data_IF_093240304878
#
_entry.id   IF_093240304878
#
_cell.length_a   1.000
_cell.length_b   1.000
_cell.length_c   1.000
_cell.angle_alpha   90.00
_cell.angle_beta   90.00
_cell.angle_gamma   90.00
#
_symmetry.space_group_name_H-M   'P 1'
#
loop_
_entity.id
_entity.type
_entity.pdbx_description
1 polymer ?
#
# COMPACT_ATOMS: atom_id res chain seq x y z
N UNK A 1 30.73 -29.96 3.26
CA UNK A 1 31.24 -28.57 2.80
C UNK A 1 31.22 -27.69 3.93
N UNK A 2 31.74 -26.99 4.93
CA UNK A 2 31.83 -26.08 6.08
C UNK A 2 32.69 -25.10 5.45
N UNK A 3 32.61 -23.22 5.73
CA UNK A 3 32.85 -22.74 5.21
C UNK A 3 33.77 -22.60 6.85
N UNK A 4 35.35 -22.36 6.62
CA UNK A 4 36.10 -22.19 7.34
C UNK A 4 36.16 -21.11 8.28
N UNK A 5 36.34 -20.97 9.97
CA UNK A 5 35.94 -19.34 10.51
C UNK A 5 37.36 -19.10 10.00
N UNK A 6 37.12 -17.69 9.74
CA UNK A 6 37.58 -16.44 9.47
C UNK A 6 37.76 -16.25 7.55
N UNK A 7 37.32 -17.31 6.65
CA UNK A 7 37.60 -17.23 5.36
C UNK A 7 36.89 -16.35 4.93
N UNK A 8 36.02 -15.13 5.54
CA UNK A 8 35.38 -13.62 4.90
C UNK A 8 36.26 -12.67 5.48
N UNK A 9 36.81 -11.95 4.48
CA UNK A 9 37.20 -10.77 4.58
C UNK A 9 36.45 -9.54 5.27
N UNK A 10 37.04 -8.54 6.21
CA UNK A 10 36.20 -7.62 6.69
C UNK A 10 35.14 -7.33 5.39
N UNK A 11 33.94 -7.06 6.42
CA UNK A 11 32.73 -6.53 5.30
C UNK A 11 33.52 -4.90 4.94
N UNK A 12 33.79 -4.72 4.02
CA UNK A 12 33.56 -3.11 3.49
C UNK A 12 33.09 -2.01 4.31
N UNK A 13 33.80 -1.11 4.63
CA UNK A 13 32.63 0.20 5.19
C UNK A 13 31.90 0.36 4.40
N UNK A 14 32.21 0.37 3.01
CA UNK A 14 30.50 0.89 2.04
C UNK A 14 29.82 0.22 2.49
N UNK A 15 29.34 -1.06 2.96
CA UNK A 15 28.70 -1.95 2.90
C UNK A 15 27.60 -1.66 4.39
N UNK A 16 28.00 -1.26 5.39
CA UNK A 16 27.07 -0.16 6.21
C UNK A 16 26.58 1.16 5.54
N UNK A 17 27.19 1.74 4.71
CA UNK A 17 26.90 2.59 4.05
C UNK A 17 25.34 2.18 2.93
N UNK A 18 25.36 0.92 2.51
CA UNK A 18 24.47 0.33 1.71
C UNK A 18 23.41 -0.01 2.70
N UNK A 19 23.64 -0.67 3.40
CA UNK A 19 22.61 -1.24 4.32
C UNK A 19 22.04 0.15 5.02
N UNK A 20 21.72 1.19 5.13
CA UNK A 20 21.60 2.43 5.64
C UNK A 20 20.84 3.42 4.64
N UNK A 21 20.91 3.20 3.08
CA UNK A 21 20.47 3.48 2.08
C UNK A 21 19.10 2.50 1.62
N UNK A 22 19.29 1.65 1.61
CA UNK A 22 18.11 0.47 1.73
C UNK A 22 16.83 0.67 2.49
N UNK A 23 16.85 1.33 3.79
CA UNK A 23 16.28 1.36 5.17
C UNK A 23 15.65 2.66 4.59
N UNK A 24 16.32 3.40 4.57
CA UNK A 24 16.07 5.16 4.36
C UNK A 24 15.40 4.87 3.25
N UNK A 25 15.15 4.01 2.12
CA UNK A 25 14.49 4.25 0.32
C UNK A 25 13.19 3.66 1.09
N UNK A 26 13.30 2.82 2.03
CA UNK A 26 11.93 2.00 2.08
C UNK A 26 10.83 2.65 3.49
N UNK A 27 11.81 3.89 3.97
CA UNK A 27 10.86 4.97 4.82
C UNK A 27 10.24 5.79 4.53
N UNK A 28 10.99 6.50 3.27
CA UNK A 28 10.45 7.65 2.52
C UNK A 28 10.04 7.15 1.17
N UNK A 29 9.10 5.35 0.68
CA UNK A 29 8.56 5.65 -0.26
C UNK A 29 7.00 5.90 0.14
N UNK A 30 6.86 7.39 -0.29
CA UNK A 30 5.57 7.71 -0.42
C UNK A 30 4.34 6.86 -0.81
N UNK A 31 3.49 6.22 -0.09
CA UNK A 31 2.48 6.26 -0.29
C UNK A 31 1.71 5.83 -1.62
N UNK A 32 1.65 5.30 -2.83
CA UNK A 32 1.06 5.79 -3.93
C UNK A 32 -0.47 6.16 -3.79
N UNK A 33 -0.99 7.39 -4.74
CA UNK A 33 -2.49 7.27 -4.38
C UNK A 33 -2.50 6.50 -5.30
N UNK A 34 -3.82 5.55 -4.72
CA UNK A 34 -4.27 4.44 -5.05
C UNK A 34 -6.05 4.71 -5.73
N UNK A 35 -5.75 5.08 -7.44
CA UNK A 35 -6.96 5.23 -8.15
C UNK A 35 -8.02 4.36 -8.41
N UNK A 36 -9.22 4.97 -8.57
CA UNK A 36 -10.46 3.93 -8.60
C UNK A 36 -10.65 3.70 -9.62
N UNK A 37 -10.83 2.67 -10.33
CA UNK A 37 -10.95 1.64 -11.03
C UNK A 37 -12.35 1.21 -11.28
N UNK A 38 -12.98 1.22 -13.02
CA UNK A 38 -14.17 1.06 -13.32
C UNK A 38 -15.46 0.12 -12.14
N UNK A 39 -14.49 -0.95 -12.24
CA UNK A 39 -14.79 -2.05 -11.81
C UNK A 39 -14.79 -1.78 -9.81
N UNK A 40 -14.19 -1.21 -9.24
CA UNK A 40 -14.15 -0.64 -8.04
C UNK A 40 -15.57 0.31 -7.73
N UNK A 41 -15.86 1.31 -8.94
CA UNK A 41 -16.47 1.91 -8.68
C UNK A 41 -18.29 1.04 -8.76
N UNK A 42 -18.09 0.12 -9.95
CA UNK A 42 -19.64 -0.42 -10.23
C UNK A 42 -19.66 -1.77 -8.68
N UNK A 43 -18.60 -1.98 -8.24
CA UNK A 43 -19.21 -2.78 -6.24
C UNK A 43 -19.23 -1.48 -5.72
N UNK A 44 -18.48 -0.44 -5.52
CA UNK A 44 -19.25 0.65 -4.81
C UNK A 44 -20.70 0.97 -4.57
N UNK A 45 -21.08 1.04 -6.03
CA UNK A 45 -22.49 1.31 -6.56
C UNK A 45 -23.41 0.14 -5.64
N UNK A 46 -22.43 -0.81 -6.03
CA UNK A 46 -23.73 -2.09 -5.75
C UNK A 46 -24.03 -2.46 -4.02
N UNK A 47 -23.17 -2.14 -3.89
CA UNK A 47 -22.96 -2.21 -2.30
C UNK A 47 -23.92 -1.01 -1.89
N UNK A 48 -23.88 0.22 -1.88
CA UNK A 48 -24.75 1.06 -1.84
C UNK A 48 -26.22 0.73 -1.72
N UNK A 49 -26.57 0.51 -2.92
CA UNK A 49 -28.15 0.07 -3.50
C UNK A 49 -28.18 -0.93 -2.25
N UNK A 50 -26.73 -2.43 -1.90
CA UNK A 50 -27.37 -3.02 -0.58
C UNK A 50 -27.84 -2.20 0.56
N UNK A 51 -27.40 -0.70 1.00
CA UNK A 51 -28.01 -0.21 2.30
C UNK A 51 -26.70 -0.24 2.43
N UNK A 52 -25.09 -0.48 2.77
CA UNK A 52 -24.19 -0.25 3.45
C UNK A 52 -23.79 0.55 3.73
N UNK A 53 -23.27 0.83 4.97
CA UNK A 53 -22.56 2.45 4.96
C UNK A 53 -20.97 2.53 4.76
N UNK A 54 -20.86 3.82 4.19
CA UNK A 54 -19.28 4.15 4.01
C UNK A 54 -18.47 3.37 4.71
N UNK A 55 -18.45 3.52 5.59
CA UNK A 55 -17.50 2.72 7.01
C UNK A 55 -17.61 1.42 6.60
N UNK A 56 -18.52 0.84 6.39
CA UNK A 56 -18.59 -0.99 5.74
C UNK A 56 -17.89 -0.88 4.98
N UNK A 57 -18.54 -0.56 3.61
CA UNK A 57 -18.01 -0.57 1.98
C UNK A 57 -16.16 0.07 2.51
N UNK A 58 -15.83 0.83 2.78
CA UNK A 58 -14.44 1.32 3.48
C UNK A 58 -13.29 -0.23 3.63
N UNK A 59 -14.05 -0.33 5.05
CA UNK A 59 -13.28 -1.58 5.47
C UNK A 59 -13.71 -3.02 4.68
N UNK A 60 -14.71 -3.29 4.08
CA UNK A 60 -14.59 -4.44 2.82
C UNK A 60 -13.35 -3.89 1.35
N UNK A 61 -13.40 -2.42 0.93
CA UNK A 61 -12.75 -2.34 -0.30
C UNK A 61 -11.34 -2.31 0.40
N UNK A 62 -10.92 -1.94 1.50
CA UNK A 62 -9.54 -1.31 2.00
C UNK A 62 -9.60 -0.34 2.11
N UNK A 63 -10.17 1.00 2.26
CA UNK A 63 -10.39 2.38 1.45
C UNK A 63 -10.51 2.74 2.77
N UNK A 64 -10.72 4.50 3.03
CA UNK A 64 -11.34 4.97 3.82
C UNK A 64 -12.31 5.29 3.95
N UNK A 65 -13.36 5.63 4.98
CA UNK A 65 -14.76 5.73 4.67
C UNK A 65 -15.14 7.03 3.37
N UNK A 66 -14.20 8.32 3.69
CA UNK A 66 -14.13 9.57 3.71
C UNK A 66 -13.69 9.29 1.59
N UNK A 67 -12.75 8.58 1.55
CA UNK A 67 -12.45 8.38 -0.07
C UNK A 67 -13.53 7.30 -0.43
N UNK A 68 -14.28 6.43 0.35
CA UNK A 68 -15.35 6.06 -0.57
C UNK A 68 -16.47 7.08 -0.71
N UNK A 69 -17.10 7.68 0.06
CA UNK A 69 -17.90 8.83 0.27
C UNK A 69 -17.78 9.85 -1.48
N UNK A 70 -16.53 10.41 -1.04
CA UNK A 70 -15.96 11.43 -2.31
C UNK A 70 -16.00 10.77 -3.55
N UNK A 71 -15.66 8.98 -3.35
CA UNK A 71 -15.87 8.24 -4.96
C UNK A 71 -17.50 8.43 -5.66
N UNK A 72 -18.12 7.67 -4.07
CA UNK A 72 -19.82 7.84 -4.66
C UNK A 72 -19.89 8.99 -5.18
N UNK A 73 -20.30 9.84 -4.71
CA UNK A 73 -20.81 11.59 -5.31
C UNK A 73 -20.32 12.19 -6.05
N UNK A 74 -19.15 11.45 -6.72
CA UNK A 74 -18.76 12.25 -7.73
C UNK A 74 -18.72 10.56 -9.52
N UNK A 75 -19.56 9.55 -8.66
CA UNK A 75 -20.03 8.60 -9.79
C UNK A 75 -21.22 9.33 -10.39
N UNK A 76 -21.27 9.71 -12.03
CA UNK A 76 -22.41 9.87 -12.81
C UNK A 76 -23.23 8.36 -12.80
N UNK A 77 -24.56 8.68 -11.59
CA UNK A 77 -25.32 7.61 -11.64
C UNK A 77 -26.06 7.47 -13.08
#
# INVERSE_FOLDING_TARGET
MAIEPHVLAPEPAWVNQERRREMDQSLTKKKKYKTWTTKEDRELVRLREEGLTYKKIGEMMNRSAISVERRYKRIPL
#
